data_IF_141137128553
#
_entry.id   IF_141137128553
#
_cell.length_a   1.000
_cell.length_b   1.000
_cell.length_c   1.000
_cell.angle_alpha   90.00
_cell.angle_beta   90.00
_cell.angle_gamma   90.00
#
_symmetry.space_group_name_H-M   'P 1'
#
loop_
_entity.id
_entity.type
_entity.pdbx_description
1 polymer ?
#
# COMPACT_ATOMS: atom_id res chain seq x y z
N UNK A 1 -26.54 21.98 11.32
CA UNK A 1 -26.22 21.40 12.61
C UNK A 1 -26.85 22.36 13.20
N UNK A 2 -27.91 22.28 14.27
CA UNK A 2 -28.22 23.04 14.89
C UNK A 2 -27.18 23.26 16.25
N UNK A 3 -26.68 24.66 17.25
CA UNK A 3 -25.77 24.76 18.35
C UNK A 3 -25.58 23.54 19.06
N UNK A 4 -26.95 22.79 19.36
CA UNK A 4 -26.46 21.85 20.29
C UNK A 4 -25.80 20.47 19.39
N UNK A 5 -25.55 20.25 18.33
CA UNK A 5 -24.88 19.28 17.39
C UNK A 5 -25.86 18.62 16.67
N UNK A 6 -27.56 18.93 17.08
CA UNK A 6 -28.74 18.38 15.98
C UNK A 6 -28.78 18.22 14.98
N UNK A 7 -29.02 17.59 14.07
CA UNK A 7 -28.61 17.79 12.00
C UNK A 7 -30.49 18.30 12.20
N UNK A 8 -30.51 19.87 11.35
CA UNK A 8 -31.68 20.04 11.05
C UNK A 8 -32.05 19.38 9.85
N UNK A 9 -33.52 19.05 9.82
CA UNK A 9 -34.02 18.47 9.15
C UNK A 9 -35.49 19.30 8.55
N UNK A 10 -36.01 19.21 7.29
CA UNK A 10 -37.06 19.57 6.53
C UNK A 10 -38.51 19.48 6.70
N UNK A 11 -39.61 19.38 6.50
CA UNK A 11 -40.67 19.50 6.29
C UNK A 11 -40.70 18.08 6.26
N UNK A 12 -39.96 17.12 5.46
CA UNK A 12 -40.54 15.47 5.34
C UNK A 12 -39.36 15.17 6.28
N UNK A 13 -38.71 15.74 7.00
CA UNK A 13 -37.89 15.16 8.58
C UNK A 13 -36.63 14.79 8.06
N UNK A 14 -36.27 15.07 6.53
CA UNK A 14 -34.82 14.75 6.21
C UNK A 14 -33.62 15.73 5.98
N UNK A 15 -32.87 15.40 6.90
CA UNK A 15 -31.69 15.88 6.61
C UNK A 15 -31.21 17.02 5.92
N UNK A 16 -31.38 18.46 6.12
CA UNK A 16 -31.18 19.52 5.57
C UNK A 16 -29.53 19.76 5.17
N UNK A 17 -29.10 19.50 3.97
CA UNK A 17 -27.65 19.19 3.04
C UNK A 17 -27.48 21.18 2.83
N UNK A 18 -26.47 21.91 3.51
CA UNK A 18 -26.26 22.92 3.00
C UNK A 18 -25.23 22.69 1.87
N UNK A 19 -26.68 22.17 0.57
CA UNK A 19 -26.02 22.52 -0.88
C UNK A 19 -25.70 20.92 -1.56
N UNK A 20 -25.53 20.74 -2.60
CA UNK A 20 -25.06 19.47 -3.40
C UNK A 20 -23.81 18.51 -2.93
N UNK A 21 -23.94 17.31 -2.24
CA UNK A 21 -22.63 16.51 -1.84
C UNK A 21 -21.63 16.64 -3.02
N UNK A 22 -20.44 17.31 -2.31
CA UNK A 22 -19.18 17.41 -3.43
C UNK A 22 -18.83 15.60 -3.82
N UNK A 23 -18.72 14.54 -2.82
CA UNK A 23 -18.86 13.31 -3.21
C UNK A 23 -19.55 12.73 -2.30
N UNK A 24 -20.38 11.84 -3.43
CA UNK A 24 -21.11 10.62 -3.16
C UNK A 24 -20.36 10.03 -1.71
N UNK A 25 -21.53 9.23 -0.78
CA UNK A 25 -21.14 8.65 0.27
C UNK A 25 -20.57 7.78 0.17
N UNK A 26 -19.94 6.60 -1.09
CA UNK A 26 -19.65 5.02 -1.22
C UNK A 26 -18.13 6.01 -1.32
N UNK A 27 -17.93 6.72 -1.94
CA UNK A 27 -16.66 7.80 -2.41
C UNK A 27 -16.19 8.30 -1.24
N UNK A 28 -16.88 8.50 -0.24
CA UNK A 28 -15.99 9.61 0.96
C UNK A 28 -16.12 8.43 2.32
N UNK A 29 -16.94 7.07 2.12
CA UNK A 29 -16.05 5.59 3.05
C UNK A 29 -15.44 5.10 2.81
N UNK A 30 -15.13 5.13 1.41
CA UNK A 30 -14.11 4.26 0.61
C UNK A 30 -12.89 5.14 0.92
N UNK A 31 -12.72 6.64 1.30
CA UNK A 31 -11.44 7.01 1.43
C UNK A 31 -11.51 7.31 2.71
N UNK A 32 -12.26 7.51 3.41
CA UNK A 32 -12.17 7.01 5.08
C UNK A 32 -11.75 5.52 5.68
N UNK A 33 -12.17 4.62 4.54
CA UNK A 33 -11.09 3.51 5.01
C UNK A 33 -9.83 3.56 4.67
N UNK A 34 -9.26 4.22 3.39
CA UNK A 34 -8.18 4.17 2.88
C UNK A 34 -7.34 4.94 4.14
N UNK A 35 -7.68 6.13 4.75
CA UNK A 35 -7.11 7.12 5.61
C UNK A 35 -6.46 6.41 6.79
N UNK A 36 -7.82 5.32 7.41
CA UNK A 36 -7.84 4.40 8.39
C UNK A 36 -6.44 3.20 8.12
N UNK A 37 -6.59 2.81 7.01
CA UNK A 37 -5.23 1.68 6.86
C UNK A 37 -3.77 2.61 6.60
N UNK A 38 -4.23 3.99 6.11
CA UNK A 38 -2.82 4.41 6.30
C UNK A 38 -2.36 5.40 7.66
N UNK A 39 -3.30 5.33 8.53
CA UNK A 39 -3.05 5.54 9.62
C UNK A 39 -2.87 4.55 10.73
N UNK A 40 -2.89 2.93 10.23
CA UNK A 40 -2.25 1.95 11.07
C UNK A 40 -1.29 1.19 10.32
N UNK A 41 -0.93 1.93 9.03
CA UNK A 41 0.30 0.99 8.47
C UNK A 41 1.51 1.37 9.28
N UNK A 42 3.05 1.44 9.19
CA UNK A 42 3.96 1.59 10.22
C UNK A 42 3.96 2.91 10.35
N UNK A 43 4.25 3.33 11.51
CA UNK A 43 4.27 4.57 12.30
C UNK A 43 5.24 4.88 11.75
N UNK A 44 5.86 5.55 10.82
CA UNK A 44 7.19 6.56 10.46
C UNK A 44 7.15 6.96 8.73
N UNK A 45 7.96 8.22 8.60
CA UNK A 45 8.22 7.71 7.53
C UNK A 45 9.37 6.94 7.10
N UNK A 46 9.17 5.78 6.48
CA UNK A 46 10.40 5.19 5.75
C UNK A 46 11.14 6.33 5.41
N UNK A 47 12.12 5.86 5.44
CA UNK A 47 13.52 6.42 5.57
C UNK A 47 13.36 7.05 3.98
N UNK A 48 13.51 8.23 3.57
CA UNK A 48 13.18 8.53 2.38
C UNK A 48 14.57 8.18 1.72
N UNK A 49 15.65 7.91 1.84
CA UNK A 49 16.94 7.39 1.87
C UNK A 49 17.08 6.14 1.58
N UNK A 50 16.46 5.18 2.20
CA UNK A 50 16.97 3.37 1.87
C UNK A 50 16.88 3.21 0.33
N UNK A 51 18.36 2.61 -0.14
CA UNK A 51 18.54 2.47 -1.18
C UNK A 51 17.10 1.35 -1.96
N UNK A 52 16.52 1.48 -3.44
CA UNK A 52 15.88 1.37 -4.55
C UNK A 52 15.81 -0.55 -4.08
N UNK A 53 16.88 -1.10 -4.04
CA UNK A 53 16.90 -2.46 -3.50
C UNK A 53 16.88 -2.85 -2.13
N UNK A 54 16.07 -2.00 -1.18
CA UNK A 54 16.93 -2.80 -0.30
C UNK A 54 15.53 -3.24 0.61
N UNK A 55 15.63 -4.60 1.22
CA UNK A 55 14.33 -5.79 1.13
C UNK A 55 14.01 -6.43 0.10
N UNK A 56 14.72 -6.31 -1.02
CA UNK A 56 14.85 -7.29 -2.62
C UNK A 56 15.85 -7.39 -2.45
N UNK A 57 17.58 -7.32 -2.30
CA UNK A 57 18.37 -7.77 -2.51
C UNK A 57 18.91 -8.50 -1.10
N UNK A 58 19.24 -9.82 -1.12
CA UNK A 58 19.40 -10.50 -0.14
C UNK A 58 20.75 -11.37 -0.21
N UNK A 59 21.48 -11.62 0.71
CA UNK A 59 22.75 -12.26 0.86
C UNK A 59 22.62 -13.79 0.71
N UNK A 60 22.91 -15.02 -0.15
CA UNK A 60 22.35 -16.03 -0.38
C UNK A 60 23.08 -16.99 0.39
N UNK A 61 23.99 -16.72 1.58
CA UNK A 61 24.67 -17.32 2.49
C UNK A 61 23.66 -17.41 3.93
N UNK A 62 23.36 -16.13 4.07
CA UNK A 62 22.68 -15.69 5.57
C UNK A 62 21.40 -15.31 5.11
N UNK A 63 21.37 -15.12 4.22
CA UNK A 63 19.71 -14.80 3.36
C UNK A 63 19.10 -13.22 4.06
N UNK A 64 20.31 -12.70 4.39
CA UNK A 64 19.79 -11.28 5.61
C UNK A 64 20.48 -9.89 4.41
N UNK A 65 19.30 -9.34 4.18
CA UNK A 65 19.52 -7.66 3.26
C UNK A 65 21.12 -7.47 3.25
N UNK A 66 21.04 -6.96 1.89
CA UNK A 66 22.52 -6.61 1.28
C UNK A 66 22.57 -4.95 1.10
N UNK A 67 23.49 -4.36 2.31
CA UNK A 67 23.98 -2.89 2.42
C UNK A 67 24.27 -2.42 1.68
N UNK A 68 23.86 -0.95 0.95
CA UNK A 68 25.10 -0.32 0.01
C UNK A 68 26.24 0.44 0.98
N UNK A 69 27.35 0.20 0.30
CA UNK A 69 28.51 0.60 1.17
C UNK A 69 29.11 1.44 -0.06
N UNK A 70 30.72 2.12 0.41
CA UNK A 70 31.45 2.69 -0.86
C UNK A 70 33.02 2.13 -0.75
N UNK A 71 33.63 2.08 -1.70
CA UNK A 71 34.84 2.00 -1.09
C UNK A 71 35.50 2.92 -2.68
N UNK A 72 36.72 3.54 -1.99
CA UNK A 72 37.88 4.18 -2.88
C UNK A 72 39.16 3.35 -3.99
N UNK A 73 38.57 3.47 -5.09
CA UNK A 73 39.02 2.76 -5.96
C UNK A 73 40.61 2.77 -5.74
N UNK A 74 41.43 1.89 -6.09
CA UNK A 74 42.88 1.97 -6.15
C UNK A 74 43.86 1.18 -7.46
N UNK A 75 44.55 1.80 -8.13
CA UNK A 75 44.83 1.30 -8.93
C UNK A 75 46.46 1.48 -8.52
N UNK A 76 46.67 -0.03 -9.04
CA UNK A 76 48.22 -0.50 -9.05
C UNK A 76 48.43 -2.03 -8.17
N UNK A 77 46.93 -1.95 -8.00
CA UNK A 77 46.72 -3.57 -6.94
C UNK A 77 46.35 -3.41 -5.62
N UNK A 78 46.48 -4.09 -4.38
CA UNK A 78 46.41 -4.60 -3.19
C UNK A 78 47.37 -4.04 -2.21
N UNK A 79 47.47 -3.57 -1.35
CA UNK A 79 48.35 -3.27 -0.43
C UNK A 79 48.77 -1.75 -0.20
N UNK A 80 50.03 -1.68 0.18
CA UNK A 80 51.19 -0.23 0.01
C UNK A 80 51.85 0.43 -1.27
N UNK A 81 51.18 -0.62 -2.37
CA UNK A 81 51.36 -0.21 -3.86
C UNK A 81 50.09 0.45 -4.47
N UNK A 82 48.97 -0.14 -4.01
CA UNK A 82 47.87 0.69 -4.54
C UNK A 82 47.63 2.36 -4.09
N UNK A 83 47.16 3.75 -5.26
CA UNK A 83 47.18 4.52 -4.55
C UNK A 83 45.79 4.85 -4.88
N UNK A 84 45.58 5.74 -3.94
CA UNK A 84 43.87 5.67 -3.94
C UNK A 84 43.37 7.06 -5.20
N UNK A 85 42.40 6.39 -5.96
CA UNK A 85 42.07 6.95 -7.57
C UNK A 85 41.80 8.42 -7.23
N UNK A 86 41.17 8.39 -5.90
CA UNK A 86 39.63 9.57 -5.56
C UNK A 86 38.43 9.37 -5.91
N UNK A 87 38.40 7.86 -7.10
CA UNK A 87 37.01 7.58 -7.36
C UNK A 87 36.26 6.55 -6.31
N UNK A 88 34.91 7.09 -6.10
CA UNK A 88 34.39 6.27 -4.84
C UNK A 88 33.62 4.77 -5.72
N UNK A 89 33.50 4.42 -5.26
CA UNK A 89 32.19 2.60 -5.91
C UNK A 89 31.08 2.97 -4.86
N UNK A 90 30.40 2.87 -5.83
CA UNK A 90 29.30 1.80 -4.99
C UNK A 90 28.96 0.07 -5.32
N UNK A 91 28.55 -0.54 -3.88
CA UNK A 91 28.43 -1.66 -3.43
C UNK A 91 27.59 -1.97 -2.91
N UNK A 92 27.16 -3.41 -3.23
CA UNK A 92 26.09 -4.03 -1.93
C UNK A 92 26.99 -4.80 -1.31
N UNK A 93 27.00 -4.88 -0.23
CA UNK A 93 27.94 -5.60 0.84
C UNK A 93 26.99 -6.20 2.43
N UNK A 94 27.49 -8.20 2.17
CA UNK A 94 26.54 -8.19 3.15
C UNK A 94 27.10 -8.10 4.83
N UNK A 95 26.40 -7.83 5.96
CA UNK A 95 27.51 -7.50 7.41
C UNK A 95 28.49 -8.67 7.54
N UNK A 96 27.82 -9.57 7.00
CA UNK A 96 28.51 -10.90 7.32
C UNK A 96 28.59 -11.28 8.59
N UNK A 97 27.90 -10.85 9.89
CA UNK A 97 27.88 -11.48 11.25
C UNK A 97 27.01 -12.69 11.31
N UNK A 98 26.17 -13.01 10.47
CA UNK A 98 25.18 -14.19 11.05
C UNK A 98 26.15 -15.32 9.85
N UNK A 99 27.73 -15.02 9.57
CA UNK A 99 27.86 -16.11 8.55
C UNK A 99 28.86 -17.21 9.41
N UNK A 100 28.82 -18.14 9.07
CA UNK A 100 29.94 -19.23 9.81
C UNK A 100 31.34 -18.80 10.19
N UNK A 101 31.77 -19.28 10.66
CA UNK A 101 33.30 -18.97 11.24
C UNK A 101 34.47 -18.93 10.31
N UNK A 102 35.34 -18.23 9.48
CA UNK A 102 36.24 -18.50 8.30
C UNK A 102 34.88 -18.00 6.89
N UNK A 103 33.66 -17.91 6.50
CA UNK A 103 33.00 -17.64 5.48
C UNK A 103 32.73 -15.99 5.48
N UNK A 104 33.26 -15.81 3.89
CA UNK A 104 33.26 -13.99 4.05
C UNK A 104 32.44 -13.41 3.44
N UNK A 105 32.18 -11.98 4.18
CA UNK A 105 31.02 -11.49 3.73
C UNK A 105 30.77 -11.13 2.20
N UNK A 106 29.75 -11.24 1.52
CA UNK A 106 29.59 -10.81 0.09
C UNK A 106 29.77 -9.98 -0.06
N UNK A 107 30.00 -9.31 -1.43
CA UNK A 107 30.25 -7.82 -2.42
C UNK A 107 29.73 -7.74 -3.64
N UNK A 108 29.14 -6.78 -3.74
CA UNK A 108 29.07 -6.82 -5.67
C UNK A 108 28.74 -5.50 -5.93
N UNK A 109 29.25 -4.99 -7.33
CA UNK A 109 28.88 -3.89 -7.78
C UNK A 109 27.63 -3.43 -7.94
N UNK A 110 27.05 -1.91 -7.24
CA UNK A 110 25.71 -1.79 -7.34
C UNK A 110 25.15 -1.18 -8.98
N UNK A 111 26.12 -0.55 -9.36
CA UNK A 111 25.44 -0.75 -11.08
C UNK A 111 25.21 -1.71 -11.85
N UNK A 112 26.36 -3.08 -11.55
CA UNK A 112 25.74 -4.05 -12.33
C UNK A 112 24.53 -4.87 -12.16
N UNK A 113 24.58 -4.92 -10.50
CA UNK A 113 22.88 -5.43 -9.71
C UNK A 113 21.53 -4.75 -10.38
N UNK A 114 21.83 -3.44 -10.55
CA UNK A 114 20.45 -2.29 -10.76
C UNK A 114 20.17 -2.94 -12.03
N UNK A 115 21.40 -2.90 -13.34
CA UNK A 115 20.81 -2.85 -14.23
C UNK A 115 20.54 -4.29 -14.51
N UNK A 116 20.79 -5.44 -14.04
CA UNK A 116 20.20 -6.88 -14.02
C UNK A 116 18.86 -7.05 -13.62
N UNK A 117 18.67 -6.16 -12.74
CA UNK A 117 17.28 -5.93 -11.69
C UNK A 117 16.08 -5.18 -12.89
N UNK A 118 16.56 -4.52 -13.25
CA UNK A 118 16.18 -3.57 -14.39
C UNK A 118 15.60 -4.72 -15.89
N UNK A 119 16.83 -5.47 -16.18
CA UNK A 119 16.48 -6.44 -17.19
C UNK A 119 15.43 -7.62 -16.41
N UNK A 120 15.80 -7.96 -15.55
CA UNK A 120 15.03 -9.30 -15.11
C UNK A 120 13.18 -8.75 -15.04
N UNK A 121 12.96 -7.34 -14.50
CA UNK A 121 12.01 -7.29 -13.75
C UNK A 121 11.39 -6.92 -14.99
N UNK A 122 11.89 -6.44 -16.59
CA UNK A 122 10.98 -5.97 -17.76
C UNK A 122 11.25 -7.26 -18.58
N UNK A 123 12.01 -7.88 -18.49
CA UNK A 123 12.08 -9.56 -18.95
C UNK A 123 10.71 -10.38 -18.33
N UNK A 124 10.24 -10.49 -17.37
CA UNK A 124 9.40 -11.02 -16.81
C UNK A 124 8.04 -10.04 -16.35
N UNK A 125 8.14 -9.57 -15.68
CA UNK A 125 7.08 -8.14 -15.52
C UNK A 125 6.37 -7.87 -16.46
N UNK A 126 7.36 -6.93 -17.14
CA UNK A 126 7.05 -6.32 -18.11
C UNK A 126 5.67 -5.88 -19.21
N UNK A 127 5.80 -7.41 -19.73
CA UNK A 127 4.56 -7.21 -20.74
C UNK A 127 3.28 -7.41 -20.16
N UNK A 128 3.03 -8.01 -18.69
CA UNK A 128 1.96 -7.93 -18.14
C UNK A 128 0.94 -6.73 -18.29
N UNK A 129 0.14 -6.72 -17.97
CA UNK A 129 -1.06 -5.56 -17.92
C UNK A 129 -1.23 -5.09 -16.10
N UNK A 130 -0.96 -4.03 -15.94
CA UNK A 130 -1.04 -3.88 -14.14
C UNK A 130 -2.16 -4.26 -13.73
N UNK A 131 -2.45 -4.33 -12.71
CA UNK A 131 -4.25 -5.03 -12.07
C UNK A 131 -3.81 -4.21 -10.62
N UNK A 132 -5.32 -3.30 -10.32
CA UNK A 132 -5.36 -3.02 -9.47
C UNK A 132 -6.91 -3.47 -8.21
N UNK A 133 -6.30 -4.32 -7.52
CA UNK A 133 -7.54 -4.16 -6.48
C UNK A 133 -7.98 -2.85 -6.20
N UNK A 134 -9.17 -2.85 -6.36
CA UNK A 134 -10.44 -2.33 -6.22
C UNK A 134 -11.25 -2.63 -4.96
N UNK A 135 -11.17 -2.13 -4.03
CA UNK A 135 -12.38 -2.18 -3.03
C UNK A 135 -13.46 -1.42 -3.07
N UNK A 136 -14.63 -2.49 -3.62
CA UNK A 136 -16.33 -1.73 -3.96
C UNK A 136 -16.64 -1.53 -2.59
N UNK A 137 -17.40 -0.86 -2.27
CA UNK A 137 -17.87 -0.43 -0.67
C UNK A 137 -18.90 -1.78 -1.08
N UNK A 138 -19.63 -2.13 0.50
CA UNK A 138 -20.70 -2.48 0.58
C UNK A 138 -21.61 -2.01 0.98
N UNK A 139 -22.95 -2.49 0.45
CA UNK A 139 -24.11 -1.59 0.55
C UNK A 139 -24.91 -2.00 1.66
N UNK A 140 -24.74 -1.62 2.59
CA UNK A 140 -25.77 -1.90 3.75
C UNK A 140 -26.39 -0.92 4.60
N UNK A 141 -28.05 -0.93 4.31
CA UNK A 141 -28.27 -0.37 5.16
C UNK A 141 -29.46 -0.53 6.22
N UNK A 142 -28.87 -1.37 7.12
CA UNK A 142 -29.38 -1.98 8.27
C UNK A 142 -29.34 -0.88 9.42
N UNK A 143 -28.37 -0.16 9.85
CA UNK A 143 -28.52 1.29 10.26
C UNK A 143 -29.30 2.29 9.53
N UNK A 144 -29.74 2.83 8.32
CA UNK A 144 -30.72 3.21 8.08
C UNK A 144 -32.30 2.80 7.91
N UNK A 145 -32.00 1.74 7.64
CA UNK A 145 -33.80 0.49 8.24
C UNK A 145 -33.92 0.67 9.88
N UNK A 146 -33.22 0.86 10.40
CA UNK A 146 -33.32 0.41 12.03
C UNK A 146 -33.83 2.17 12.49
N UNK A 147 -33.17 3.34 11.77
CA UNK A 147 -33.21 3.95 12.70
C UNK A 147 -34.70 5.16 11.38
N UNK A 148 -34.99 4.81 10.64
CA UNK A 148 -36.27 4.82 10.06
C UNK A 148 -36.88 4.08 10.29
N UNK A 149 -37.27 2.73 10.97
CA UNK A 149 -38.30 2.28 11.40
C UNK A 149 -38.66 3.01 12.98
N UNK A 150 -37.54 3.29 13.51
CA UNK A 150 -37.76 3.78 15.21
C UNK A 150 -38.77 5.56 14.93
N UNK A 151 -38.06 5.87 14.25
CA UNK A 151 -38.73 7.29 13.27
C UNK A 151 -39.96 7.36 12.77
N UNK A 152 -40.67 5.80 12.15
CA UNK A 152 -41.99 5.56 11.74
C UNK A 152 -42.76 4.97 12.91
N UNK A 153 -41.91 4.88 14.29
CA UNK A 153 -42.92 3.95 14.90
C UNK A 153 -42.99 5.54 16.16
N UNK A 154 -42.24 6.35 16.44
CA UNK A 154 -42.45 7.73 17.02
C UNK A 154 -43.02 8.18 16.16
N UNK A 155 -43.47 8.56 15.24
CA UNK A 155 -44.11 9.21 14.47
C UNK A 155 -45.99 9.03 14.62
N UNK A 156 -45.74 7.49 14.27
CA UNK A 156 -46.92 6.91 14.67
C UNK A 156 -47.73 7.29 15.86
N UNK A 157 -46.71 7.05 17.17
CA UNK A 157 -47.37 7.22 18.61
C UNK A 157 -47.97 8.58 18.16
N UNK A 158 -47.29 9.68 17.77
CA UNK A 158 -47.28 10.93 17.84
C UNK A 158 -48.89 11.60 17.65
N UNK A 159 -48.76 10.30 15.90
CA UNK A 159 -50.62 10.89 15.37
C UNK A 159 -51.51 10.72 15.74
N UNK A 160 -51.24 9.55 16.73
CA UNK A 160 -52.53 9.39 17.90
C UNK A 160 -53.08 10.11 18.78
N UNK A 161 -51.84 11.38 18.86
CA UNK A 161 -52.50 12.59 20.11
C UNK A 161 -52.76 13.67 19.43
N UNK A 162 -52.44 14.03 18.10
CA UNK A 162 -52.87 15.37 17.14
C UNK A 162 -53.93 15.49 16.65
N UNK A 163 -54.82 16.26 16.27
CA UNK A 163 -56.06 16.46 15.26
C UNK A 163 -55.80 17.79 14.37
N UNK A 164 -56.41 17.97 13.78
CA UNK A 164 -56.10 19.03 13.01
C UNK A 164 -54.87 18.95 11.99
N UNK A 165 -54.34 20.36 11.37
CA UNK A 165 -53.43 20.29 10.93
C UNK A 165 -52.10 20.12 11.18
N UNK A 166 -51.95 19.88 12.20
CA UNK A 166 -50.80 19.40 13.02
C UNK A 166 -50.84 18.04 12.84
N UNK A 167 -52.06 17.01 12.80
CA UNK A 167 -51.89 15.65 12.29
C UNK A 167 -51.69 14.98 11.44
N UNK A 168 -52.17 16.37 9.94
CA UNK A 168 -52.07 16.39 8.46
C UNK A 168 -50.44 16.31 8.21
N UNK A 169 -49.70 16.97 8.98
CA UNK A 169 -48.45 17.14 9.02
C UNK A 169 -47.85 16.13 9.19
N UNK A 170 -47.92 15.59 10.26
CA UNK A 170 -46.94 14.39 11.14
C UNK A 170 -47.50 12.66 9.94
N UNK A 171 -48.87 12.78 9.47
CA UNK A 171 -49.09 12.09 8.59
C UNK A 171 -48.31 11.87 7.10
N UNK A 172 -48.30 13.37 6.51
CA UNK A 172 -47.57 13.00 5.31
C UNK A 172 -45.93 12.76 5.72
N UNK A 173 -45.34 13.02 6.95
CA UNK A 173 -44.26 12.76 7.30
C UNK A 173 -44.12 11.17 7.34
N UNK A 174 -44.79 10.43 7.93
CA UNK A 174 -44.87 9.19 8.37
C UNK A 174 -44.94 8.55 6.93
N UNK A 175 -45.77 9.19 6.17
CA UNK A 175 -45.78 8.03 4.71
C UNK A 175 -44.28 8.47 4.12
N UNK A 176 -43.70 9.61 4.02
CA UNK A 176 -42.17 9.55 3.36
C UNK A 176 -41.01 9.06 4.11
N UNK A 177 -41.66 8.14 5.33
CA UNK A 177 -40.70 8.03 5.57
C UNK A 177 -40.75 6.37 5.71
N UNK A 178 -42.18 5.85 5.91
CA UNK A 178 -42.76 4.82 5.32
C UNK A 178 -42.19 4.23 3.76
N UNK A 179 -42.33 4.68 3.03
CA UNK A 179 -41.69 5.03 1.45
C UNK A 179 -40.56 5.09 1.50
N UNK A 180 -39.53 5.34 1.78
CA UNK A 180 -37.99 5.09 2.18
C UNK A 180 -37.74 3.86 3.04
N UNK A 181 -38.42 3.80 3.76
CA UNK A 181 -38.12 2.40 4.54
C UNK A 181 -38.21 1.29 3.68
N UNK A 182 -39.75 1.08 2.81
CA UNK A 182 -39.55 0.14 2.05
C UNK A 182 -39.32 -0.19 0.54
N UNK A 183 -38.70 1.47 0.21
CA UNK A 183 -37.20 1.36 -0.73
C UNK A 183 -36.12 0.61 -0.18
N UNK A 184 -35.36 1.01 0.86
CA UNK A 184 -34.50 0.45 1.37
C UNK A 184 -34.44 -1.22 1.98
N UNK A 185 -35.64 -1.46 2.25
CA UNK A 185 -36.31 -2.84 2.56
C UNK A 185 -35.92 -3.98 1.41
N UNK A 186 -36.12 -3.06 0.02
CA UNK A 186 -36.68 -3.71 -0.97
C UNK A 186 -35.12 -3.80 -2.02
N UNK A 187 -33.77 -3.08 -1.14
CA UNK A 187 -32.79 -3.40 -1.62
C UNK A 187 -31.86 -4.03 -0.97
N UNK A 188 -30.94 -5.32 -1.96
CA UNK A 188 -30.55 -6.28 -1.37
C UNK A 188 -29.27 -5.44 -0.69
N UNK A 189 -29.29 -5.81 1.03
CA UNK A 189 -27.37 -6.04 1.33
C UNK A 189 -26.27 -6.49 0.33
N UNK A 190 -25.24 -5.64 0.05
CA UNK A 190 -24.31 -6.23 -0.85
C UNK A 190 -22.88 -6.70 0.32
N UNK A 191 -22.08 -7.31 0.75
CA UNK A 191 -21.10 -7.53 1.02
C UNK A 191 -20.12 -6.47 0.32
N UNK A 192 -18.93 -6.15 1.40
CA UNK A 192 -17.81 -5.39 0.45
C UNK A 192 -17.06 -6.30 -0.03
N UNK A 193 -16.70 -6.10 -1.63
CA UNK A 193 -16.08 -7.08 -2.35
C UNK A 193 -14.47 -6.29 -2.48
N UNK A 194 -13.54 -7.24 -2.70
CA UNK A 194 -12.39 -6.66 -3.49
C UNK A 194 -12.50 -7.11 -4.81
N UNK A 195 -12.13 -6.45 -6.09
CA UNK A 195 -12.25 -5.97 -7.47
C UNK A 195 -10.91 -5.87 -8.23
N UNK A 196 -10.34 -7.12 -8.60
CA UNK A 196 -9.35 -7.00 -9.60
C UNK A 196 -9.81 -6.68 -10.91
N UNK A 197 -9.13 -5.44 -11.31
CA UNK A 197 -9.26 -4.55 -12.91
C UNK A 197 -7.90 -4.56 -13.33
N UNK A 198 -8.11 -4.82 -14.51
CA UNK A 198 -6.80 -5.12 -15.34
C UNK A 198 -6.70 -3.67 -16.17
N UNK A 199 -5.75 -2.51 -15.32
CA UNK A 199 -5.05 -1.47 -16.49
C UNK A 199 -4.86 -1.96 -17.66
N UNK A 200 -5.12 -0.41 -18.29
CA UNK A 200 -4.74 -0.25 -19.79
C UNK A 200 -3.13 -0.24 -19.99
N UNK A 201 -2.56 0.31 -18.99
CA UNK A 201 -1.05 0.49 -19.01
C UNK A 201 -0.38 -1.59 -18.49
N UNK A 202 0.86 -1.83 -18.98
CA UNK A 202 2.02 -2.67 -18.86
C UNK A 202 2.60 -2.50 -17.58
N UNK A 203 3.53 -3.57 -16.74
CA UNK A 203 4.56 -2.97 -15.95
C UNK A 203 5.90 -2.54 -16.31
N UNK A 204 5.83 -2.64 -17.74
CA UNK A 204 6.54 -1.68 -18.25
C UNK A 204 6.66 -0.50 -18.96
N UNK A 205 5.33 0.16 -19.18
CA UNK A 205 5.02 1.56 -19.19
C UNK A 205 5.04 2.01 -17.88
N UNK A 206 4.83 1.82 -17.09
CA UNK A 206 4.70 2.45 -15.39
C UNK A 206 5.78 2.14 -15.40
N UNK A 207 7.30 1.32 -15.60
CA UNK A 207 8.24 1.13 -14.78
C UNK A 207 9.02 2.18 -16.01
N UNK A 208 8.36 2.74 -16.75
CA UNK A 208 9.28 3.90 -17.91
C UNK A 208 9.20 5.09 -17.23
N UNK A 209 7.90 5.46 -16.94
CA UNK A 209 6.95 6.07 -16.37
C UNK A 209 7.39 6.72 -15.00
N UNK A 210 8.05 6.12 -14.50
CA UNK A 210 8.45 5.66 -13.17
C UNK A 210 9.65 7.26 -13.21
N UNK A 211 9.30 8.06 -11.95
CA UNK A 211 10.43 9.62 -12.21
C UNK A 211 11.79 9.27 -11.25
N UNK A 212 11.14 8.35 -10.10
CA UNK A 212 11.92 8.07 -8.84
C UNK A 212 12.16 7.14 -9.03
N UNK A 213 13.42 6.68 -7.98
CA UNK A 213 13.84 5.10 -8.28
C UNK A 213 13.11 4.42 -6.64
N UNK A 214 12.20 5.40 -5.93
CA UNK A 214 11.06 4.48 -4.92
C UNK A 214 9.94 4.34 -5.51
N UNK A 215 9.81 4.75 -6.52
CA UNK A 215 8.57 4.11 -7.25
C UNK A 215 8.64 2.76 -7.88
N UNK A 216 9.97 3.12 -8.75
CA UNK A 216 10.83 1.41 -8.83
C UNK A 216 10.85 0.46 -8.20
N UNK A 217 11.43 0.64 -6.92
CA UNK A 217 11.14 -0.06 -5.73
C UNK A 217 9.66 -0.69 -5.34
N UNK A 218 8.58 0.47 -4.87
CA UNK A 218 7.36 0.03 -4.67
C UNK A 218 7.12 -0.84 -5.67
N UNK A 219 7.11 -0.94 -6.98
CA UNK A 219 6.89 -2.03 -8.09
C UNK A 219 7.66 -3.38 -7.88
N UNK A 220 8.92 -3.56 -7.97
CA UNK A 220 9.32 -4.56 -7.43
C UNK A 220 8.80 -4.71 -5.91
N UNK A 221 8.43 -4.38 -5.16
CA UNK A 221 7.82 -5.05 -4.05
C UNK A 221 6.59 -5.53 -3.69
N UNK A 222 5.70 -4.95 -5.28
CA UNK A 222 4.05 -5.50 -5.32
C UNK A 222 4.61 -6.40 -6.50
N UNK A 223 4.95 -6.39 -6.77
CA UNK A 223 5.36 -7.80 -7.42
C UNK A 223 6.21 -9.12 -6.57
N UNK A 224 6.50 -8.60 -5.65
CA UNK A 224 6.99 -9.58 -4.62
C UNK A 224 8.29 -10.37 -5.09
N UNK A 225 9.35 -9.03 -5.81
CA UNK A 225 10.88 -9.70 -6.83
C UNK A 225 11.79 -9.78 -5.08
N UNK A 226 12.19 -10.56 -5.24
CA UNK A 226 13.57 -11.27 -4.67
C UNK A 226 15.07 -11.35 -5.29
N UNK A 227 16.23 -11.23 -4.72
CA UNK A 227 17.40 -11.33 -5.58
C UNK A 227 18.26 -11.09 -5.18
N UNK A 228 18.85 -12.71 -4.93
CA UNK A 228 19.95 -13.23 -4.18
C UNK A 228 21.20 -13.33 -5.00
N UNK A 229 22.21 -12.81 -4.21
CA UNK A 229 23.61 -12.85 -4.35
C UNK A 229 24.19 -13.75 -3.84
N UNK A 230 24.58 -14.53 -4.67
CA UNK A 230 25.87 -15.70 -4.86
C UNK A 230 27.50 -15.69 -4.19
N UNK A 231 28.05 -16.40 -3.67
CA UNK A 231 29.21 -16.53 -3.58
C UNK A 231 29.82 -16.59 -5.42
N UNK A 232 31.04 -16.00 -4.97
CA UNK A 232 31.30 -16.21 -6.82
C UNK A 232 32.42 -17.13 -6.75
N UNK A 233 31.64 -18.04 -8.09
CA UNK A 233 32.50 -19.52 -8.73
C UNK A 233 33.86 -19.21 -9.05
N UNK A 234 34.41 -17.86 -9.77
CA UNK A 234 35.99 -17.70 -10.18
C UNK A 234 36.39 -16.29 -9.81
N UNK A 235 37.19 -15.79 -9.98
CA UNK A 235 37.56 -14.24 -10.26
C UNK A 235 37.04 -13.46 -10.38
N UNK A 236 36.40 -12.49 -10.21
CA UNK A 236 35.40 -11.50 -11.25
C UNK A 236 34.37 -12.30 -11.84
N UNK A 237 33.57 -12.94 -11.57
CA UNK A 237 32.39 -12.87 -12.45
C UNK A 237 31.59 -11.95 -12.85
N UNK A 238 30.93 -11.84 -14.22
CA UNK A 238 30.03 -10.79 -13.81
C UNK A 238 28.41 -10.98 -13.17
N UNK A 239 28.20 -9.80 -13.04
CA UNK A 239 27.38 -9.81 -11.54
C UNK A 239 25.50 -10.88 -12.18
N UNK A 240 25.54 -11.33 -13.23
CA UNK A 240 24.64 -11.84 -13.97
C UNK A 240 24.48 -13.54 -12.96
N UNK A 241 25.93 -14.10 -13.65
CA UNK A 241 26.20 -15.21 -12.89
C UNK A 241 26.51 -15.53 -10.99
N UNK A 242 26.31 -14.42 -10.84
CA UNK A 242 26.15 -14.03 -9.21
C UNK A 242 24.98 -13.98 -8.09
N UNK A 243 23.75 -13.86 -9.12
CA UNK A 243 22.20 -13.75 -8.86
C UNK A 243 21.38 -14.14 -9.62
N UNK A 244 20.38 -14.37 -8.34
CA UNK A 244 19.19 -14.90 -8.75
C UNK A 244 18.30 -14.12 -8.58
N UNK A 245 17.38 -14.10 -9.55
CA UNK A 245 16.11 -13.06 -9.69
C UNK A 245 14.95 -14.27 -9.50
N UNK A 246 13.97 -13.69 -8.38
CA UNK A 246 12.36 -14.34 -8.41
C UNK A 246 11.40 -13.35 -8.00
N UNK A 247 10.44 -13.93 -8.62
CA UNK A 247 9.46 -13.02 -8.07
C UNK A 247 8.03 -14.07 -8.02
N UNK A 248 7.01 -13.17 -7.12
CA UNK A 248 6.29 -13.97 -6.35
C UNK A 248 6.53 -14.50 -5.14
N UNK A 249 7.82 -14.13 -4.57
CA UNK A 249 7.99 -14.75 -3.17
C UNK A 249 7.82 -13.33 -2.41
N UNK A 250 6.54 -13.43 -1.54
CA UNK A 250 5.86 -12.13 -0.70
C UNK A 250 6.60 -12.91 0.45
N UNK A 251 7.97 -12.51 0.50
CA UNK A 251 8.50 -11.71 2.09
C UNK A 251 7.86 -11.48 2.95
N UNK A 252 7.20 -11.51 3.88
CA UNK A 252 6.71 -10.33 4.93
C UNK A 252 7.07 -9.03 4.99
N UNK A 253 6.74 -8.15 4.40
CA UNK A 253 7.57 -6.68 4.69
C UNK A 253 7.27 -6.19 5.85
N UNK A 254 6.97 -6.46 7.15
CA UNK A 254 6.23 -6.17 8.47
C UNK A 254 7.98 -6.84 9.21
N UNK A 255 8.80 -8.09 8.98
CA UNK A 255 9.39 -8.87 9.22
C UNK A 255 10.47 -8.40 8.74
N UNK A 256 10.67 -7.45 7.77
CA UNK A 256 12.06 -7.00 6.86
C UNK A 256 12.00 -5.69 7.82
N UNK A 257 11.56 -4.47 7.54
CA UNK A 257 10.82 -3.51 8.48
C UNK A 257 11.76 -3.57 9.98
N UNK A 258 11.39 -4.46 10.84
CA UNK A 258 11.46 -5.25 12.01
C UNK A 258 13.10 -5.50 12.10
N UNK A 259 13.58 -6.23 11.31
CA UNK A 259 14.85 -6.28 11.33
C UNK A 259 15.83 -5.21 10.91
N UNK A 260 15.68 -4.25 9.96
CA UNK A 260 16.06 -3.01 9.71
C UNK A 260 16.15 -2.28 10.99
N UNK A 261 14.81 -1.78 11.86
CA UNK A 261 14.92 -1.15 12.95
C UNK A 261 15.93 -2.05 14.14
N UNK A 262 16.02 -2.94 14.19
CA UNK A 262 16.61 -4.16 15.22
C UNK A 262 18.47 -3.47 14.86
N UNK A 263 18.81 -3.60 13.72
CA UNK A 263 19.95 -3.52 13.02
C UNK A 263 20.54 -1.72 13.46
N UNK A 264 19.57 -1.39 12.85
CA UNK A 264 19.94 0.58 13.66
C UNK A 264 20.34 0.98 14.85
N UNK A 265 19.54 0.16 15.69
CA UNK A 265 19.34 0.23 17.07
C UNK A 265 20.77 -0.80 17.65
N UNK A 266 21.47 -1.39 16.49
CA UNK A 266 22.93 -2.26 17.42
C UNK A 266 24.04 -1.39 16.46
N UNK A 267 23.85 -0.57 15.93
CA UNK A 267 24.96 0.86 15.52
C UNK A 267 25.18 1.98 16.24
#
# INVERSE_FOLDING_TARGET
VKKDGTVVRDAEGAPILQGEPLIDDDTWYTLQEALKALATGPKGPRRKDGHPLLGILVCGVCDQNMYVSWYSERKGGRGQKGKRTGVKKEIFRCNGKAHAKGVPALSIGCKDVLAYVEEQFLAHMGPFRRTQVVRVGGVDHRAEIADLTADVEELSTRLGQLRGPAADAVMTQLQARSDRLEALQAEPVRPPREEVVTMDNTWADDWTAADDAQARRRMLEEAGVRVTVHPPARWRPPASERLTFEVGTHVDPEQDALEDIRHQESL
#
